data_IF_328090305782
#
_entry.id   IF_328090305782
#
_cell.length_a   1.000
_cell.length_b   1.000
_cell.length_c   1.000
_cell.angle_alpha   90.00
_cell.angle_beta   90.00
_cell.angle_gamma   90.00
#
_symmetry.space_group_name_H-M   'P 1'
#
loop_
_entity.id
_entity.type
_entity.pdbx_description
1 polymer ?
#
# COMPACT_ATOMS: atom_id res chain seq x y z
N UNK A 1 -5.96 -0.81 -14.75
CA UNK A 1 -4.94 -1.94 -14.72
C UNK A 1 -6.15 -2.88 -15.31
N UNK A 2 -7.93 -3.07 -14.93
CA UNK A 2 -8.32 -3.85 -15.32
C UNK A 2 -8.81 -3.69 -17.01
N UNK A 3 -8.45 -3.20 -17.63
CA UNK A 3 -8.21 -2.91 -18.99
C UNK A 3 -7.15 -3.72 -19.41
N UNK A 4 -5.69 -3.76 -18.70
CA UNK A 4 -4.84 -4.45 -19.13
C UNK A 4 -4.75 -6.20 -18.82
N UNK A 5 -5.76 -6.59 -17.59
CA UNK A 5 -6.07 -7.67 -17.51
C UNK A 5 -7.06 -8.07 -18.59
N UNK A 6 -8.32 -7.39 -18.37
CA UNK A 6 -8.87 -7.70 -19.64
C UNK A 6 -8.16 -8.56 -21.27
N UNK A 7 -7.66 -6.90 -21.91
CA UNK A 7 -6.16 -7.72 -22.77
C UNK A 7 -5.38 -9.29 -22.67
N UNK A 8 -4.89 -9.13 -21.44
CA UNK A 8 -3.99 -10.70 -20.90
C UNK A 8 -5.13 -12.02 -21.24
N UNK A 9 -6.08 -11.70 -20.66
CA UNK A 9 -7.08 -12.58 -20.98
C UNK A 9 -7.32 -13.30 -22.65
N UNK A 10 -7.66 -12.47 -22.98
CA UNK A 10 -8.03 -12.44 -24.30
C UNK A 10 -6.64 -12.98 -25.45
N UNK A 11 -5.54 -12.14 -25.11
CA UNK A 11 -4.52 -12.81 -25.52
C UNK A 11 -4.21 -14.06 -25.13
N UNK A 12 -4.48 -14.64 -23.98
CA UNK A 12 -4.36 -15.96 -23.13
C UNK A 12 -5.30 -17.28 -23.94
N UNK A 13 -6.29 -16.71 -24.34
CA UNK A 13 -7.46 -17.13 -24.37
C UNK A 13 -7.40 -17.78 -26.02
N UNK A 14 -6.37 -16.14 -26.80
CA UNK A 14 -6.14 -16.64 -28.27
C UNK A 14 -5.07 -17.49 -28.76
N UNK A 15 -4.36 -17.84 -27.62
CA UNK A 15 -2.95 -18.67 -27.77
C UNK A 15 -3.31 -20.42 -27.86
N UNK A 16 -4.84 -20.33 -26.93
CA UNK A 16 -4.92 -21.15 -26.58
C UNK A 16 -5.79 -21.69 -27.86
N UNK A 17 -6.55 -20.99 -28.70
CA UNK A 17 -7.16 -21.36 -29.92
C UNK A 17 -6.07 -21.99 -30.45
N UNK A 18 -5.11 -20.59 -30.77
CA UNK A 18 -3.99 -21.02 -32.14
C UNK A 18 -3.39 -22.41 -31.84
N UNK A 19 -3.26 -22.78 -30.55
CA UNK A 19 -2.06 -23.73 -30.03
C UNK A 19 -2.85 -25.26 -30.92
N UNK A 20 -4.76 -25.21 -30.06
CA UNK A 20 -5.76 -26.63 -30.79
C UNK A 20 -5.81 -26.32 -32.31
N UNK A 21 -5.65 -25.53 -32.66
CA UNK A 21 -6.14 -25.10 -34.31
C UNK A 21 -4.96 -25.56 -34.78
N UNK A 22 -3.53 -25.14 -34.50
CA UNK A 22 -1.90 -25.96 -35.13
C UNK A 22 -2.26 -27.18 -34.81
N UNK A 23 -2.21 -27.37 -33.00
CA UNK A 23 -2.13 -28.66 -33.00
C UNK A 23 -2.73 -30.15 -33.99
N UNK A 24 -4.11 -29.83 -34.26
CA UNK A 24 -5.46 -30.39 -34.92
C UNK A 24 -4.51 -30.75 -36.13
N UNK A 25 -3.61 -29.43 -36.73
CA UNK A 25 -3.28 -29.69 -38.26
C UNK A 25 -2.22 -30.22 -38.40
N UNK A 26 -1.26 -30.15 -37.46
CA UNK A 26 0.30 -30.71 -37.47
C UNK A 26 -0.22 -32.30 -37.45
N UNK A 27 -0.81 -32.54 -36.74
CA UNK A 27 -1.28 -33.94 -36.33
C UNK A 27 -2.28 -34.89 -37.70
N UNK A 28 -2.68 -34.34 -38.17
CA UNK A 28 -3.27 -34.37 -39.88
C UNK A 28 -2.44 -34.49 -41.01
N UNK A 29 -0.93 -33.89 -40.99
CA UNK A 29 -0.04 -33.79 -41.95
C UNK A 29 1.01 -34.81 -41.47
N UNK A 30 0.98 -35.27 -40.44
CA UNK A 30 2.36 -35.43 -40.20
C UNK A 30 2.41 -36.60 -38.56
N UNK A 31 1.51 -37.64 -38.63
CA UNK A 31 1.21 -38.44 -37.59
C UNK A 31 2.05 -39.69 -36.48
N UNK A 32 3.53 -39.36 -37.21
CA UNK A 32 4.23 -39.81 -36.91
C UNK A 32 5.07 -38.95 -35.40
N UNK A 33 4.61 -37.63 -35.79
CA UNK A 33 5.63 -36.46 -35.11
C UNK A 33 4.39 -36.04 -33.50
N UNK A 34 3.57 -37.15 -33.69
CA UNK A 34 2.34 -36.53 -32.35
C UNK A 34 3.03 -36.40 -31.07
N UNK A 35 3.72 -37.28 -30.60
CA UNK A 35 4.43 -37.23 -29.22
C UNK A 35 5.31 -35.93 -29.34
N UNK A 36 5.80 -35.40 -29.93
CA UNK A 36 6.59 -34.22 -29.43
C UNK A 36 5.53 -32.90 -30.20
N UNK A 37 4.92 -33.06 -30.73
CA UNK A 37 3.56 -31.70 -30.63
C UNK A 37 2.72 -32.21 -29.02
N UNK A 38 2.57 -33.20 -28.57
CA UNK A 38 1.92 -33.26 -27.36
C UNK A 38 2.60 -33.11 -26.25
N UNK A 39 4.38 -32.98 -26.50
CA UNK A 39 5.10 -32.82 -25.37
C UNK A 39 5.48 -31.03 -25.21
N UNK A 40 5.58 -30.13 -26.86
CA UNK A 40 5.73 -28.76 -26.85
C UNK A 40 4.43 -28.55 -26.51
N UNK A 41 3.10 -28.70 -26.67
CA UNK A 41 2.04 -28.27 -25.91
C UNK A 41 1.52 -28.46 -24.84
N UNK A 42 2.37 -29.63 -23.71
CA UNK A 42 2.18 -29.32 -22.84
C UNK A 42 3.33 -28.67 -22.14
N UNK A 43 4.44 -28.37 -22.20
CA UNK A 43 4.82 -27.13 -22.03
C UNK A 43 4.55 -25.60 -22.36
N UNK A 44 4.14 -25.48 -23.02
CA UNK A 44 3.51 -24.24 -23.77
C UNK A 44 2.53 -24.19 -22.49
N UNK A 45 1.96 -24.95 -22.71
CA UNK A 45 0.22 -24.99 -21.67
C UNK A 45 0.84 -24.28 -19.82
N UNK A 46 2.16 -25.02 -19.94
CA UNK A 46 2.54 -24.97 -18.13
C UNK A 46 3.32 -23.88 -18.13
N UNK A 47 3.72 -23.33 -19.15
CA UNK A 47 4.29 -21.68 -19.04
C UNK A 47 2.94 -20.92 -18.86
N UNK A 48 2.12 -20.91 -19.71
CA UNK A 48 0.72 -20.30 -19.63
C UNK A 48 -0.08 -19.90 -18.10
N UNK A 49 0.06 -21.40 -17.08
CA UNK A 49 -0.55 -21.70 -16.36
C UNK A 49 0.26 -20.88 -15.18
N UNK A 50 1.23 -21.23 -15.62
CA UNK A 50 2.56 -20.50 -14.48
C UNK A 50 2.45 -19.16 -14.55
N UNK A 51 2.19 -18.31 -15.82
CA UNK A 51 2.60 -16.96 -15.94
C UNK A 51 1.02 -15.98 -15.62
N UNK A 52 0.00 -17.27 -15.85
CA UNK A 52 -1.36 -16.83 -15.48
C UNK A 52 -1.41 -16.65 -13.73
N UNK A 53 -1.14 -17.53 -13.29
CA UNK A 53 -0.94 -17.53 -11.57
C UNK A 53 0.09 -16.46 -11.17
N UNK A 54 1.41 -16.16 -11.74
CA UNK A 54 2.04 -14.92 -10.73
C UNK A 54 1.38 -13.76 -11.16
N UNK A 55 1.03 -13.56 -12.21
CA UNK A 55 0.04 -12.27 -12.02
C UNK A 55 -1.44 -11.81 -11.79
N UNK A 56 -2.04 -13.05 -11.68
CA UNK A 56 -2.90 -13.24 -10.58
C UNK A 56 -2.15 -12.68 -9.05
N UNK A 57 -1.13 -13.10 -8.94
CA UNK A 57 -0.92 -13.34 -7.43
C UNK A 57 -0.20 -11.74 -7.63
N UNK A 58 0.60 -11.26 -8.48
CA UNK A 58 0.89 -9.71 -8.41
C UNK A 58 -0.08 -8.91 -8.45
N UNK A 59 -1.25 -9.20 -8.69
CA UNK A 59 -2.55 -7.97 -9.19
C UNK A 59 -2.95 -7.94 -7.59
N UNK A 60 -3.62 -8.94 -7.26
CA UNK A 60 -4.26 -9.27 -5.68
C UNK A 60 -3.01 -8.63 -4.71
N UNK A 61 -1.61 -8.83 -4.74
CA UNK A 61 -0.47 -7.85 -3.80
C UNK A 61 -0.75 -6.49 -3.85
N UNK A 62 -0.60 -6.02 -5.31
CA UNK A 62 -0.91 -4.70 -6.04
C UNK A 62 -2.41 -4.05 -5.70
N UNK A 63 -3.11 -4.76 -5.35
CA UNK A 63 -4.80 -4.06 -4.88
C UNK A 63 -4.66 -3.99 -3.09
N UNK A 64 -4.07 -5.41 -2.49
CA UNK A 64 -4.17 -5.01 -1.39
C UNK A 64 -3.14 -4.02 -0.80
N UNK A 65 -2.11 -3.78 -1.13
CA UNK A 65 -1.16 -2.61 -1.26
C UNK A 65 -2.04 -1.16 -1.53
N UNK A 66 -2.58 -0.84 -2.63
CA UNK A 66 -3.93 0.48 -3.02
C UNK A 66 -4.57 0.36 -1.87
N UNK A 67 -5.52 -0.23 -1.41
CA UNK A 67 -6.58 -0.31 -0.26
C UNK A 67 -5.73 -0.02 1.28
N UNK A 68 -4.56 -0.51 1.48
CA UNK A 68 -3.88 0.08 2.59
C UNK A 68 -3.40 1.37 2.48
N UNK A 69 -3.06 1.65 1.31
CA UNK A 69 -2.57 3.44 1.22
C UNK A 69 -3.89 4.07 1.48
N UNK A 70 -4.92 3.55 0.84
CA UNK A 70 -5.91 4.26 1.18
C UNK A 70 -6.89 4.69 2.04
N UNK A 71 -6.78 3.29 2.71
CA UNK A 71 -7.04 3.37 4.69
C UNK A 71 -6.50 3.94 4.98
N UNK A 72 -5.14 3.91 5.30
CA UNK A 72 -4.20 4.86 5.65
C UNK A 72 -4.46 6.17 5.74
N UNK A 73 -4.47 6.75 4.30
CA UNK A 73 -4.89 8.06 3.99
C UNK A 73 -6.30 8.75 4.69
N UNK A 74 -7.03 7.98 4.55
CA UNK A 74 -8.65 7.84 5.03
C UNK A 74 -8.29 8.51 7.02
N UNK A 75 -7.45 7.26 7.64
CA UNK A 75 -6.86 7.29 8.69
C UNK A 75 -6.35 8.61 9.37
N UNK A 76 -5.60 8.74 8.58
CA UNK A 76 -4.64 10.17 8.77
C UNK A 76 -5.35 11.39 8.32
N UNK A 77 -6.51 11.23 7.48
CA UNK A 77 -7.15 12.29 7.02
C UNK A 77 -8.28 12.99 8.19
N UNK A 78 -8.78 11.63 8.56
CA UNK A 78 -9.16 11.91 9.73
C UNK A 78 -8.90 12.29 11.17
N UNK A 79 -7.83 11.57 11.76
CA UNK A 79 -7.12 12.27 12.89
C UNK A 79 -6.38 13.24 12.91
N UNK A 80 -5.93 14.45 11.69
CA UNK A 80 -5.56 15.56 10.86
C UNK A 80 -7.30 16.59 11.81
N UNK A 81 -8.15 16.14 11.07
CA UNK A 81 -9.67 16.97 10.96
C UNK A 81 -10.21 17.38 12.34
N UNK A 82 -9.95 16.14 12.92
CA UNK A 82 -10.43 16.25 14.73
C UNK A 82 -9.47 17.50 15.55
N UNK A 83 -8.86 17.36 15.52
CA UNK A 83 -8.05 18.77 16.45
C UNK A 83 -7.95 20.12 15.46
N UNK A 84 -7.85 20.21 14.24
CA UNK A 84 -7.99 21.09 13.58
C UNK A 84 -9.71 21.67 13.68
N UNK A 85 -10.52 20.90 14.26
CA UNK A 85 -11.89 20.94 14.12
C UNK A 85 -12.15 21.57 15.69
N UNK A 86 -11.35 21.42 16.74
CA UNK A 86 -11.26 21.73 17.72
C UNK A 86 -10.99 23.17 17.99
N UNK A 87 -9.35 23.52 17.41
CA UNK A 87 -8.93 24.50 17.37
C UNK A 87 -9.61 25.62 16.94
N UNK A 88 -10.37 25.31 15.70
CA UNK A 88 -11.38 26.09 14.66
C UNK A 88 -12.37 26.58 15.99
N UNK A 89 -13.57 25.75 16.50
CA UNK A 89 -14.10 25.85 17.69
C UNK A 89 -13.80 26.69 18.34
N UNK A 90 -12.93 26.57 18.99
CA UNK A 90 -12.02 27.22 20.11
C UNK A 90 -11.59 28.72 19.65
N UNK A 91 -11.36 28.87 18.80
CA UNK A 91 -10.99 30.30 18.02
C UNK A 91 -11.88 31.00 17.67
N UNK A 92 -13.46 30.21 17.05
CA UNK A 92 -14.92 30.89 17.07
C UNK A 92 -15.24 30.93 18.46
N UNK A 93 -15.22 30.36 19.16
CA UNK A 93 -16.21 30.75 20.70
C UNK A 93 -15.36 32.08 21.16
N UNK A 94 -13.65 32.30 21.04
CA UNK A 94 -13.47 33.27 21.72
C UNK A 94 -13.88 34.23 20.61
N UNK A 95 -13.68 34.74 19.57
CA UNK A 95 -14.51 35.75 18.27
C UNK A 95 -15.80 35.97 18.82
N UNK A 96 -16.60 34.84 19.15
CA UNK A 96 -17.99 35.15 18.74
C UNK A 96 -18.94 35.77 20.47
N UNK A 97 -18.23 35.34 21.53
CA UNK A 97 -18.17 35.17 22.79
C UNK A 97 -17.63 36.44 23.66
N UNK A 98 -18.17 37.01 24.50
CA UNK A 98 -18.24 37.80 25.53
C UNK A 98 -17.59 36.72 26.38
N UNK A 99 -16.17 36.49 26.88
CA UNK A 99 -15.55 35.67 27.82
C UNK A 99 -14.62 36.45 28.63
N UNK A 100 -14.41 35.80 29.77
CA UNK A 100 -13.45 36.44 31.17
C UNK A 100 -12.37 35.78 30.21
N UNK A 101 -11.10 36.83 30.94
CA UNK A 101 -9.68 36.35 30.38
C UNK A 101 -9.58 35.16 30.72
N UNK A 102 -9.45 34.26 31.67
CA UNK A 102 -8.86 32.93 31.85
C UNK A 102 -9.61 32.32 31.14
N UNK A 103 -11.14 32.34 31.15
CA UNK A 103 -11.77 31.24 29.73
C UNK A 103 -11.05 31.10 28.02
N UNK A 104 -10.83 32.71 28.30
CA UNK A 104 -9.96 32.73 26.55
C UNK A 104 -8.92 32.27 26.77
N UNK A 105 -8.22 32.32 27.82
CA UNK A 105 -6.80 31.70 28.41
C UNK A 105 -6.81 30.25 27.54
N UNK A 106 -7.77 29.60 28.71
CA UNK A 106 -7.78 28.18 28.65
C UNK A 106 -7.85 27.74 27.24
N UNK A 107 -9.16 28.00 26.32
CA UNK A 107 -9.34 27.93 25.16
C UNK A 107 -7.75 27.73 24.10
N UNK A 108 -7.50 28.96 23.94
CA UNK A 108 -5.75 29.56 23.73
C UNK A 108 -5.66 28.81 24.26
N UNK A 109 -4.80 28.11 25.24
CA UNK A 109 -3.96 26.78 25.84
C UNK A 109 -4.21 25.52 25.71
N UNK A 110 -5.41 25.15 25.26
CA UNK A 110 -6.14 24.12 24.91
C UNK A 110 -5.93 23.80 23.16
N UNK A 111 -6.09 25.13 22.63
CA UNK A 111 -5.74 25.12 20.91
C UNK A 111 -3.95 25.26 21.08
N UNK A 112 -3.23 25.19 21.67
CA UNK A 112 -1.82 25.28 21.51
C UNK A 112 -1.51 23.80 22.08
N UNK A 113 -2.23 23.18 22.72
CA UNK A 113 -1.89 21.65 22.52
C UNK A 113 -2.39 20.95 21.56
N UNK A 114 -3.52 21.23 21.11
CA UNK A 114 -4.03 20.50 19.68
C UNK A 114 -3.23 20.44 18.52
N UNK A 115 -2.21 22.21 18.50
CA UNK A 115 -1.25 22.30 17.60
C UNK A 115 -0.04 20.98 17.83
N UNK A 116 0.76 21.27 19.02
CA UNK A 116 1.43 20.52 19.84
C UNK A 116 1.08 18.86 19.07
N UNK A 117 -0.01 18.10 18.94
CA UNK A 117 -1.01 16.69 18.89
C UNK A 117 -0.49 16.77 17.07
N UNK A 118 -1.10 18.17 16.47
CA UNK A 118 -0.46 18.24 14.85
C UNK A 118 0.71 18.00 14.65
N UNK A 119 1.28 18.64 15.36
CA UNK A 119 3.04 18.46 14.66
C UNK A 119 3.63 16.62 15.22
N UNK A 120 3.14 16.73 16.12
CA UNK A 120 3.66 15.00 16.66
C UNK A 120 3.02 14.41 15.04
N UNK A 121 1.67 14.63 15.15
CA UNK A 121 1.23 13.50 13.52
C UNK A 121 2.01 13.52 12.49
N UNK A 122 2.21 15.35 12.70
CA UNK A 122 3.16 15.05 11.13
C UNK A 122 4.88 14.37 11.00
N UNK A 123 4.83 14.54 12.37
CA UNK A 123 6.80 14.54 12.78
C UNK A 123 6.51 12.55 12.17
N UNK A 124 5.62 11.77 13.02
CA UNK A 124 5.72 10.17 12.84
C UNK A 124 5.10 10.17 10.94
N UNK A 125 4.37 10.84 10.35
CA UNK A 125 3.77 10.12 8.88
C UNK A 125 5.09 10.68 7.96
N UNK A 126 6.07 11.41 8.21
CA UNK A 126 7.33 11.87 7.74
C UNK A 126 7.87 10.72 8.25
N UNK A 127 8.49 10.25 9.52
CA UNK A 127 8.84 9.19 9.90
C UNK A 127 8.73 7.54 9.25
N UNK A 128 7.04 7.26 9.24
CA UNK A 128 6.75 6.57 8.45
C UNK A 128 7.48 6.68 7.34
N UNK A 129 7.23 7.59 6.22
CA UNK A 129 7.26 7.45 4.69
C UNK A 129 8.90 7.66 4.58
N UNK A 130 9.72 7.80 5.79
CA UNK A 130 11.35 7.51 5.62
C UNK A 130 11.53 6.35 5.38
N UNK A 131 10.84 5.28 6.33
CA UNK A 131 11.11 3.88 7.02
C UNK A 131 10.14 2.90 5.43
N UNK A 132 9.52 3.62 4.63
CA UNK A 132 8.80 2.96 3.51
C UNK A 132 9.85 3.09 2.56
N UNK A 133 10.56 4.21 2.39
CA UNK A 133 10.66 4.83 1.37
C UNK A 133 12.54 4.11 1.37
N UNK A 134 12.72 2.94 2.08
CA UNK A 134 14.04 2.86 2.73
C UNK A 134 15.66 3.74 2.74
N UNK A 135 14.80 5.24 2.55
CA UNK A 135 15.49 6.18 2.61
C UNK A 135 16.16 6.49 4.26
N UNK A 136 15.42 5.62 5.34
CA UNK A 136 15.94 5.55 6.47
C UNK A 136 16.90 4.93 7.00
N UNK A 137 18.26 5.11 7.18
CA UNK A 137 19.29 4.64 7.51
C UNK A 137 19.41 4.07 9.26
N UNK A 138 19.19 2.84 9.49
CA UNK A 138 19.59 2.52 10.96
C UNK A 138 21.13 2.23 10.93
N UNK A 139 21.53 3.31 11.53
CA UNK A 139 22.78 3.26 11.98
C UNK A 139 23.21 1.82 13.08
N UNK A 140 23.86 1.12 12.35
CA UNK A 140 24.08 -0.14 13.56
C UNK A 140 24.83 0.17 14.25
N UNK A 141 25.08 0.33 15.83
CA UNK A 141 26.61 0.36 16.48
C UNK A 141 27.05 -0.60 17.53
N UNK A 142 27.82 -0.85 18.24
CA UNK A 142 28.00 -1.71 19.28
C UNK A 142 27.91 -0.75 20.45
N UNK A 143 27.08 -1.44 21.22
CA UNK A 143 26.52 -0.72 22.39
C UNK A 143 25.93 -1.90 23.78
N UNK A 144 26.31 -1.00 25.01
CA UNK A 144 25.61 -2.11 25.92
C UNK A 144 24.65 -1.78 26.56
N UNK A 145 23.24 -2.65 26.51
CA UNK A 145 22.41 -2.80 26.91
C UNK A 145 21.95 -2.47 28.19
N UNK A 146 22.78 -3.14 29.32
CA UNK A 146 22.87 -2.91 30.39
C UNK A 146 23.01 -1.49 30.54
N UNK A 147 23.90 -0.62 30.01
CA UNK A 147 24.33 0.25 30.52
C UNK A 147 23.27 1.12 29.77
N UNK A 148 22.65 1.17 28.64
CA UNK A 148 21.00 1.46 28.10
C UNK A 148 20.04 1.73 28.80
N UNK A 149 19.91 0.59 29.78
CA UNK A 149 18.48 -0.09 30.25
C UNK A 149 18.50 0.97 31.74
N UNK A 150 20.03 1.21 32.35
CA UNK A 150 20.28 1.99 33.86
C UNK A 150 19.68 3.58 33.36
N UNK A 151 20.13 4.05 32.22
CA UNK A 151 20.26 5.38 31.77
C UNK A 151 18.81 5.63 31.51
N UNK A 152 17.93 5.04 31.43
CA UNK A 152 16.61 5.50 30.97
C UNK A 152 15.77 4.88 32.40
N UNK A 153 16.02 4.40 32.65
CA UNK A 153 15.28 4.21 34.66
C UNK A 153 15.75 5.04 35.21
N UNK A 154 16.97 5.73 35.05
CA UNK A 154 17.08 7.30 36.28
C UNK A 154 16.42 8.16 35.73
#
# INVERSE_FOLDING_TARGET
MKKSIIIFYFIMLYSLVQLISWGTLVIKLQPSRMAMVMGEGSVFLFLLCMGAFFLHQSIKKEDKLHEQQQNFLLSVTHELKSPLAAIKLSLQTIVKRDLDKTRQLSLLNNSLKDIERLDDLVENMLLATKIENRSYSFPKEQFNFSELITRITD
#
